data_IF_805060435606
#
_entry.id   IF_805060435606
#
_cell.length_a   1.000
_cell.length_b   1.000
_cell.length_c   1.000
_cell.angle_alpha   90.00
_cell.angle_beta   90.00
_cell.angle_gamma   90.00
#
_symmetry.space_group_name_H-M   'P 1'
#
loop_
_entity.id
_entity.type
_entity.pdbx_description
1 polymer ?
#
# COMPACT_ATOMS: atom_id res chain seq x y z
N UNK A 1 -2.91 -18.84 -5.34
CA UNK A 1 -1.48 -19.20 -3.50
C UNK A 1 -1.68 -17.77 -3.51
N UNK A 2 -2.06 -17.07 -1.79
CA UNK A 2 -1.73 -16.10 -2.23
C UNK A 2 -0.65 -16.01 -1.16
N UNK A 3 0.14 -14.59 -0.89
CA UNK A 3 1.10 -14.48 0.12
C UNK A 3 0.54 -14.57 1.64
N UNK A 4 -0.48 -14.07 1.51
CA UNK A 4 -1.27 -14.30 3.23
C UNK A 4 -2.40 -15.69 3.29
N UNK A 5 -2.42 -16.21 4.14
CA UNK A 5 -3.35 -16.94 4.62
C UNK A 5 -4.60 -16.88 4.39
N UNK A 6 -6.06 -16.92 4.47
CA UNK A 6 -7.14 -16.28 4.49
C UNK A 6 -7.69 -15.45 5.84
N UNK A 7 -7.02 -15.67 6.73
CA UNK A 7 -7.40 -15.21 8.40
C UNK A 7 -6.44 -14.04 8.35
N UNK A 8 -4.74 -14.28 7.65
CA UNK A 8 -4.15 -12.92 7.82
C UNK A 8 -4.40 -11.97 6.66
N UNK A 9 -5.20 -12.75 5.47
CA UNK A 9 -5.32 -11.56 4.44
C UNK A 9 -6.83 -10.83 5.22
N UNK A 10 -7.96 -11.38 5.79
CA UNK A 10 -9.13 -10.85 6.82
C UNK A 10 -8.76 -9.79 7.56
N UNK A 11 -7.73 -10.47 8.23
CA UNK A 11 -7.28 -9.41 9.43
C UNK A 11 -6.54 -7.64 9.03
N UNK A 12 -5.36 -8.30 8.10
CA UNK A 12 -4.88 -7.41 6.87
C UNK A 12 -5.43 -6.11 6.07
N UNK A 13 -6.80 -6.55 5.79
CA UNK A 13 -7.32 -5.80 4.79
C UNK A 13 -8.78 -4.98 6.31
N UNK A 14 -9.17 -5.36 6.84
CA UNK A 14 -9.62 -4.83 8.19
C UNK A 14 -8.63 -3.58 8.76
N UNK A 15 -7.74 -3.93 8.78
CA UNK A 15 -6.35 -2.89 9.60
C UNK A 15 -6.59 -2.11 8.72
N UNK A 16 -6.26 -2.05 6.74
CA UNK A 16 -6.21 -0.86 6.22
C UNK A 16 -6.80 -0.06 5.86
N UNK A 17 -8.24 -0.69 6.20
CA UNK A 17 -9.42 -0.05 6.60
C UNK A 17 -9.34 1.08 7.80
N UNK A 18 -8.40 1.02 8.28
CA UNK A 18 -8.14 1.80 9.89
C UNK A 18 -8.60 1.19 11.06
N UNK A 19 -9.13 -0.25 11.43
CA UNK A 19 -9.86 -0.54 12.36
C UNK A 19 -8.69 -1.19 12.60
N UNK A 20 -8.88 -1.16 14.36
CA UNK A 20 -8.30 -1.15 15.53
C UNK A 20 -8.13 -3.04 15.56
N UNK A 21 -7.17 -3.59 16.28
CA UNK A 21 -7.29 -5.14 16.15
C UNK A 21 -8.73 -5.03 17.62
N UNK A 22 -8.53 -4.35 18.49
CA UNK A 22 -10.27 -4.81 19.37
C UNK A 22 -11.27 -4.48 18.54
N UNK A 23 -11.62 -3.87 17.74
CA UNK A 23 -12.71 -3.53 16.60
C UNK A 23 -12.91 -4.88 16.05
N UNK A 24 -12.01 -5.17 15.12
CA UNK A 24 -11.91 -6.40 14.29
C UNK A 24 -12.03 -7.56 15.26
N UNK A 25 -11.97 -8.09 16.37
CA UNK A 25 -11.99 -8.81 16.85
C UNK A 25 -13.43 -8.82 17.66
N UNK A 26 -14.25 -7.56 17.79
CA UNK A 26 -15.43 -7.59 18.32
C UNK A 26 -16.35 -7.62 16.81
N UNK A 27 -15.65 -7.38 15.51
CA UNK A 27 -16.86 -7.75 14.99
C UNK A 27 -16.28 -9.30 14.34
N UNK A 28 -15.49 -9.85 14.85
CA UNK A 28 -15.53 -11.48 14.71
C UNK A 28 -15.80 -12.14 15.79
N UNK A 29 -16.35 -12.18 16.58
CA UNK A 29 -16.23 -12.32 17.95
C UNK A 29 -17.00 -14.06 17.72
N UNK A 30 -18.08 -14.26 16.83
CA UNK A 30 -18.28 -15.60 16.53
C UNK A 30 -17.44 -16.15 15.58
N UNK A 31 -16.01 -15.74 14.71
CA UNK A 31 -15.41 -16.37 14.97
C UNK A 31 -14.19 -16.67 15.95
N UNK A 32 -14.40 -16.19 16.62
CA UNK A 32 -13.28 -16.36 18.48
C UNK A 32 -12.36 -16.22 18.31
N UNK A 33 -12.01 -14.93 17.26
CA UNK A 33 -10.58 -14.07 17.37
C UNK A 33 -10.34 -13.42 18.22
N UNK A 34 -9.90 -13.44 19.81
CA UNK A 34 -9.34 -12.66 20.42
C UNK A 34 -8.58 -11.61 19.99
N UNK A 35 -8.51 -9.94 21.15
CA UNK A 35 -7.80 -9.32 20.13
C UNK A 35 -5.96 -9.71 20.48
N UNK A 36 -5.75 -10.46 21.37
CA UNK A 36 -4.25 -11.34 21.46
C UNK A 36 -4.31 -12.03 19.82
N UNK A 37 -5.33 -12.48 19.75
CA UNK A 37 -4.99 -13.23 18.66
C UNK A 37 -4.85 -12.31 16.99
N UNK A 38 -5.84 -11.43 16.81
CA UNK A 38 -5.82 -10.79 16.04
C UNK A 38 -4.76 -10.21 15.93
N UNK A 39 -3.78 -9.49 16.64
CA UNK A 39 -2.46 -8.60 16.92
C UNK A 39 -1.45 -9.69 16.46
N UNK A 40 -1.76 -10.91 16.64
CA UNK A 40 -0.78 -12.08 16.10
C UNK A 40 -0.71 -12.37 14.98
N UNK A 41 -1.94 -12.65 14.30
CA UNK A 41 -2.71 -12.43 13.01
C UNK A 41 -1.92 -11.18 12.53
N UNK A 42 -2.21 -10.30 12.59
CA UNK A 42 -1.81 -9.50 11.91
C UNK A 42 -0.04 -8.88 11.81
N UNK A 43 0.87 -9.26 13.04
CA UNK A 43 1.90 -9.15 12.92
C UNK A 43 2.66 -10.08 12.35
N UNK A 44 2.20 -11.43 11.87
CA UNK A 44 2.64 -12.26 11.12
C UNK A 44 1.82 -11.76 9.90
N UNK A 45 1.26 -10.94 9.21
CA UNK A 45 0.86 -10.74 7.89
C UNK A 45 2.15 -9.69 7.36
N UNK A 46 1.96 -9.03 8.27
CA UNK A 46 3.19 -7.43 8.32
C UNK A 46 4.60 -7.83 8.05
N UNK A 47 5.04 -8.83 8.87
CA UNK A 47 5.94 -9.81 8.63
C UNK A 47 6.49 -10.53 7.03
N UNK A 48 5.52 -10.65 6.76
CA UNK A 48 5.65 -11.96 5.70
C UNK A 48 5.67 -10.97 4.41
N UNK A 49 4.75 -9.82 4.22
CA UNK A 49 4.65 -8.84 3.30
C UNK A 49 5.86 -7.78 3.75
N UNK A 50 6.79 -7.75 4.13
CA UNK A 50 8.01 -7.08 4.74
C UNK A 50 8.99 -7.17 3.80
N UNK A 51 9.01 -8.69 4.44
CA UNK A 51 10.18 -9.93 3.97
C UNK A 51 9.80 -10.17 2.33
N UNK A 52 8.81 -10.21 2.04
CA UNK A 52 8.19 -10.09 0.21
C UNK A 52 8.57 -8.72 -0.19
N UNK A 53 8.72 -7.75 0.33
CA UNK A 53 8.52 -6.28 -0.06
C UNK A 53 10.51 -6.05 -0.12
N UNK A 54 10.84 -6.50 0.92
CA UNK A 54 12.67 -6.97 0.85
C UNK A 54 13.17 -7.18 -0.27
N UNK A 55 12.39 -8.98 -0.13
CA UNK A 55 12.63 -10.03 -1.42
C UNK A 55 12.88 -9.01 -3.05
N UNK A 56 12.00 -8.38 -3.10
CA UNK A 56 11.68 -7.45 -4.47
C UNK A 56 12.75 -6.17 -4.49
N UNK A 57 12.88 -5.49 -3.01
CA UNK A 57 13.76 -4.46 -3.03
C UNK A 57 15.23 -5.21 -3.32
N UNK A 58 15.45 -6.22 -3.05
CA UNK A 58 17.05 -6.84 -3.47
C UNK A 58 16.84 -7.57 -4.72
N UNK A 59 16.01 -8.30 -5.21
CA UNK A 59 16.06 -8.16 -6.88
C UNK A 59 16.32 -7.04 -7.53
N UNK A 60 15.66 -6.28 -7.51
CA UNK A 60 16.09 -4.73 -8.09
C UNK A 60 17.06 -3.61 -7.67
N UNK A 61 17.70 -4.54 -6.82
CA UNK A 61 18.90 -3.55 -6.40
C UNK A 61 18.57 -2.33 -5.94
N UNK A 62 17.17 -2.50 -5.36
CA UNK A 62 16.97 -0.69 -4.64
C UNK A 62 18.11 -0.50 -3.91
N UNK A 63 18.47 0.91 -3.34
CA UNK A 63 18.65 1.59 -2.04
C UNK A 63 17.43 1.81 -1.16
N UNK A 64 17.21 1.28 -0.25
CA UNK A 64 15.91 1.19 0.82
C UNK A 64 15.87 2.25 1.45
N UNK A 65 15.02 2.99 1.09
CA UNK A 65 14.95 4.62 1.94
C UNK A 65 14.16 4.71 3.05
N UNK A 66 13.40 3.53 2.63
CA UNK A 66 11.68 3.52 3.89
C UNK A 66 11.21 2.11 4.06
N UNK A 67 10.87 1.25 5.04
CA UNK A 67 10.13 0.42 5.07
C UNK A 67 8.86 0.82 6.05
N UNK A 68 7.61 0.97 5.42
CA UNK A 68 6.29 1.04 6.16
C UNK A 68 5.49 -0.72 6.37
N UNK A 69 5.72 -1.30 7.12
CA UNK A 69 5.35 -2.72 7.18
C UNK A 69 3.90 -2.22 7.74
N UNK A 70 3.40 -1.36 8.13
CA UNK A 70 2.08 -1.07 8.54
C UNK A 70 1.50 -0.82 7.54
N UNK A 71 1.45 -0.15 6.18
CA UNK A 71 1.06 -0.07 4.95
C UNK A 71 1.52 -0.51 3.72
N UNK A 72 2.31 -1.73 4.46
CA UNK A 72 2.96 -2.68 2.89
C UNK A 72 3.56 -1.68 2.12
N UNK A 73 4.13 -1.37 2.25
CA UNK A 73 4.65 -0.11 1.42
C UNK A 73 6.43 -0.05 1.79
N UNK A 74 7.06 -0.41 0.78
CA UNK A 74 8.62 -0.04 0.69
C UNK A 74 9.21 1.28 -0.41
N UNK A 75 9.74 2.26 0.17
CA UNK A 75 10.10 3.23 -0.98
C UNK A 75 11.83 2.95 -0.78
N UNK A 76 11.95 3.07 -2.06
CA UNK A 76 13.52 2.86 -2.44
C UNK A 76 13.83 3.88 -3.77
N UNK A 77 15.45 3.55 -4.00
CA UNK A 77 15.97 4.50 -5.07
C UNK A 77 16.40 3.43 -5.99
N UNK A 78 16.47 3.20 -7.44
CA UNK A 78 17.02 2.33 -8.13
C UNK A 78 18.05 3.54 -9.23
N UNK A 79 19.93 3.29 -8.43
CA UNK A 79 20.42 4.31 -9.12
C UNK A 79 20.93 4.18 -10.56
N UNK A 80 20.41 3.47 -11.36
CA UNK A 80 20.98 2.90 -12.84
C UNK A 80 19.71 3.81 -13.54
N UNK A 81 18.33 3.21 -13.02
CA UNK A 81 17.46 4.14 -13.49
C UNK A 81 16.95 5.29 -13.58
N UNK A 82 18.01 5.88 -12.18
CA UNK A 82 17.73 7.22 -11.49
C UNK A 82 16.16 7.67 -11.31
N UNK A 83 15.39 6.56 -10.46
CA UNK A 83 14.09 6.77 -10.41
C UNK A 83 13.98 5.95 -9.18
N UNK A 84 12.77 6.76 -8.31
CA UNK A 84 12.46 6.56 -7.57
C UNK A 84 11.44 5.52 -7.28
N UNK A 85 11.27 4.37 -6.37
CA UNK A 85 10.54 2.92 -6.31
C UNK A 85 9.66 2.67 -5.19
N UNK A 86 8.96 2.56 -5.84
CA UNK A 86 7.31 2.18 -4.69
C UNK A 86 7.23 0.36 -4.73
N UNK A 87 7.46 0.00 -4.10
CA UNK A 87 7.07 -1.30 -3.84
C UNK A 87 5.67 -1.67 -2.74
N UNK A 88 4.58 -1.74 -3.38
CA UNK A 88 3.20 -2.08 -2.51
C UNK A 88 2.81 -3.13 -2.84
N UNK A 89 1.76 -4.21 -1.35
CA UNK A 89 1.79 -4.88 -1.16
C UNK A 89 -0.29 -4.70 -2.06
N UNK A 90 -0.72 -5.50 -2.50
CA UNK A 90 -2.37 -5.48 -2.83
C UNK A 90 -2.33 -6.80 -2.36
N UNK A 91 -3.85 -7.16 -2.20
CA UNK A 91 -4.46 -8.78 -2.05
C UNK A 91 -4.77 -8.87 -3.21
N UNK A 92 -5.41 -8.11 -4.17
CA UNK A 92 -5.86 -8.51 -5.66
C UNK A 92 -4.38 -8.46 -6.56
N UNK A 93 -3.25 -7.75 -6.78
CA UNK A 93 -2.66 -8.23 -7.75
C UNK A 93 -1.11 -8.23 -7.03
N UNK A 94 -1.28 -8.96 -5.65
CA UNK A 94 -0.25 -9.24 -5.17
C UNK A 94 0.87 -8.02 -4.87
N UNK A 95 2.42 -8.13 -5.13
CA UNK A 95 3.51 -7.37 -4.88
C UNK A 95 3.37 -6.48 -6.21
N UNK A 96 3.39 -5.13 -6.23
CA UNK A 96 3.57 -4.33 -7.61
C UNK A 96 4.89 -3.26 -7.23
N UNK A 97 5.88 -3.67 -7.95
CA UNK A 97 7.26 -2.53 -8.37
C UNK A 97 6.38 -1.39 -9.06
N UNK A 98 6.83 -0.25 -8.77
CA UNK A 98 6.08 1.28 -9.71
C UNK A 98 7.55 1.52 -9.40
N UNK A 99 7.52 2.42 -10.51
CA UNK A 99 9.23 3.24 -10.74
C UNK A 99 8.10 4.09 -10.95
N UNK A 100 8.70 5.23 -10.49
CA UNK A 100 8.03 6.80 -10.93
C UNK A 100 9.04 7.35 -12.14
N UNK A 101 7.66 7.54 -12.96
CA UNK A 101 8.70 7.89 -14.37
C UNK A 101 7.72 9.11 -14.99
N UNK A 102 7.85 9.89 -15.80
CA UNK A 102 7.19 10.84 -16.70
C UNK A 102 5.74 10.79 -18.06
N UNK A 103 7.05 9.86 -18.49
CA UNK A 103 6.62 8.91 -19.87
C UNK A 103 6.64 7.44 -19.78
N UNK A 104 5.97 6.89 -21.08
CA UNK A 104 6.64 5.44 -21.14
C UNK A 104 6.91 5.72 -22.69
N UNK A 105 8.54 4.89 -22.81
CA UNK A 105 9.22 5.31 -24.04
C UNK A 105 9.13 6.84 -24.71
N UNK A 106 9.24 7.70 -23.98
CA UNK A 106 8.33 8.88 -24.42
C UNK A 106 7.44 9.16 -24.45
N UNK A 107 6.61 8.43 -24.67
CA UNK A 107 4.98 8.98 -24.76
C UNK A 107 4.45 9.24 -23.64
N UNK A 108 4.04 10.50 -23.63
CA UNK A 108 2.88 11.13 -22.46
C UNK A 108 1.29 10.52 -22.72
N UNK A 109 0.62 10.03 -21.24
CA UNK A 109 -0.73 9.97 -21.42
C UNK A 109 -1.34 10.73 -21.52
N UNK A 110 -2.90 10.66 -22.73
CA UNK A 110 -2.72 9.23 -23.03
C UNK A 110 -2.51 8.75 -24.34
N UNK A 111 -1.25 8.89 -24.65
CA UNK A 111 -0.98 8.13 -26.19
C UNK A 111 0.17 7.06 -25.46
N UNK A 112 -0.10 6.35 -24.17
CA UNK A 112 0.97 5.45 -23.86
C UNK A 112 0.02 3.97 -23.63
N UNK A 113 0.90 3.13 -24.57
CA UNK A 113 0.24 1.86 -24.75
C UNK A 113 -0.22 1.40 -23.32
N UNK A 114 0.60 1.77 -22.39
CA UNK A 114 0.29 0.91 -21.12
C UNK A 114 -0.51 1.40 -20.08
N UNK A 115 -1.50 2.88 -20.55
CA UNK A 115 -2.26 3.14 -19.99
C UNK A 115 -3.08 2.24 -18.82
N UNK A 116 -3.80 1.58 -19.59
CA UNK A 116 -4.73 0.36 -19.18
C UNK A 116 -4.17 -0.20 -18.04
N UNK A 117 -2.91 -0.76 -18.18
CA UNK A 117 -2.73 -1.53 -16.98
C UNK A 117 -1.91 -0.98 -15.90
N UNK A 118 -1.43 0.49 -16.27
CA UNK A 118 -1.10 1.62 -14.84
C UNK A 118 -2.53 1.76 -14.31
N UNK A 119 -3.91 1.97 -15.07
CA UNK A 119 -5.13 2.56 -14.54
C UNK A 119 -5.23 1.13 -13.45
N UNK A 120 -5.40 0.10 -14.19
CA UNK A 120 -5.69 -0.73 -13.22
C UNK A 120 -4.81 -0.92 -12.06
N UNK A 121 -3.50 -1.31 -11.99
CA UNK A 121 -2.73 -1.48 -10.96
C UNK A 121 -2.98 -0.39 -9.42
N UNK A 122 -3.07 1.33 -9.97
CA UNK A 122 -3.46 2.02 -9.40
C UNK A 122 -4.78 1.97 -8.81
N UNK A 123 -5.93 1.79 -9.66
CA UNK A 123 -7.57 1.54 -9.09
C UNK A 123 -7.37 0.79 -7.54
N UNK A 124 -6.67 -0.52 -8.01
CA UNK A 124 -5.99 -1.37 -6.86
C UNK A 124 -5.64 -0.65 -5.85
N UNK A 125 -4.62 -0.01 -5.93
CA UNK A 125 -3.97 0.03 -4.65
C UNK A 125 -4.95 1.64 -4.12
N UNK A 126 -5.96 2.09 -5.05
CA UNK A 126 -6.17 3.25 -4.09
C UNK A 126 -7.78 2.81 -3.57
N UNK A 127 -8.60 1.28 -4.02
CA UNK A 127 -9.62 0.45 -3.46
C UNK A 127 -9.16 -0.27 -2.02
N UNK A 128 -8.14 -0.80 -2.42
CA UNK A 128 -7.56 -1.34 -0.73
C UNK A 128 -7.09 -0.82 0.28
N UNK A 129 -6.56 0.02 -0.16
CA UNK A 129 -5.82 1.50 0.67
C UNK A 129 -6.79 2.78 1.21
N UNK A 130 -8.15 2.88 0.81
CA UNK A 130 -9.14 3.83 0.68
C UNK A 130 -8.68 5.28 0.10
N UNK A 131 -7.48 5.34 -0.64
CA UNK A 131 -6.94 6.43 -0.97
C UNK A 131 -8.23 7.45 -1.75
N UNK A 132 -8.48 8.66 -1.26
CA UNK A 132 -9.09 9.33 -1.89
C UNK A 132 -8.59 9.93 -2.64
N UNK A 133 -8.92 10.77 -3.60
CA UNK A 133 -8.26 11.24 -4.75
C UNK A 133 -9.07 12.35 -4.91
N UNK A 134 -8.39 13.93 -4.82
CA UNK A 134 -9.32 15.09 -4.87
C UNK A 134 -10.01 15.42 -6.46
N UNK A 135 -10.69 15.83 -6.64
CA UNK A 135 -11.27 16.19 -8.35
C UNK A 135 -10.19 16.74 -9.30
N UNK A 136 -9.34 17.99 -8.30
CA UNK A 136 -8.39 17.95 -9.51
C UNK A 136 -7.12 16.84 -9.53
N UNK A 137 -6.97 15.73 -8.59
CA UNK A 137 -6.14 15.11 -8.82
C UNK A 137 -6.45 13.71 -10.02
N UNK A 138 -7.94 13.51 -9.68
CA UNK A 138 -8.73 12.40 -10.69
C UNK A 138 -8.72 13.06 -11.91
N UNK A 139 -8.60 14.34 -12.18
CA UNK A 139 -8.41 15.27 -13.63
C UNK A 139 -6.83 14.69 -14.41
N UNK A 140 -5.91 14.35 -13.17
CA UNK A 140 -4.37 14.30 -13.86
C UNK A 140 -4.02 13.13 -14.83
N UNK A 141 -3.18 13.58 -15.95
CA UNK A 141 -2.18 12.33 -16.53
C UNK A 141 -1.84 10.82 -15.53
N UNK A 142 -2.14 9.76 -15.55
CA UNK A 142 -1.49 8.50 -14.99
C UNK A 142 -0.42 8.50 -14.30
N UNK A 143 1.08 8.92 -15.13
CA UNK A 143 2.05 9.44 -14.44
C UNK A 143 1.80 10.58 -13.27
N UNK A 144 1.65 11.24 -13.68
CA UNK A 144 1.06 12.19 -12.28
C UNK A 144 0.37 11.91 -11.42
N UNK A 145 -1.25 11.17 -11.43
CA UNK A 145 -1.89 10.74 -10.70
C UNK A 145 -1.07 9.61 -9.71
N UNK A 146 -0.15 8.67 -9.98
CA UNK A 146 0.21 7.74 -9.48
C UNK A 146 1.32 8.71 -8.20
N UNK A 147 2.05 9.84 -8.61
CA UNK A 147 3.01 10.35 -7.93
C UNK A 147 1.80 11.03 -6.37
N UNK A 148 0.44 11.43 -6.82
CA UNK A 148 -0.57 11.75 -5.94
C UNK A 148 -0.56 10.80 -4.56
N UNK A 149 -1.25 9.34 -5.34
CA UNK A 149 -1.68 8.12 -4.87
C UNK A 149 -0.32 7.97 -4.06
N UNK A 150 0.87 7.68 -4.43
CA UNK A 150 2.17 7.36 -3.45
C UNK A 150 2.92 7.95 -2.55
N UNK A 151 2.27 9.80 -2.64
CA UNK A 151 2.32 10.41 -1.54
C UNK A 151 1.31 10.35 -0.65
N UNK A 152 0.09 10.06 -0.68
CA UNK A 152 -0.72 10.15 -0.17
C UNK A 152 -0.29 8.76 0.82
N UNK A 153 -0.49 7.68 -0.05
CA UNK A 153 -0.10 6.14 0.89
C UNK A 153 1.14 6.21 1.51
N UNK A 154 2.11 7.03 1.37
CA UNK A 154 3.64 7.53 2.22
C UNK A 154 3.33 8.25 3.31
N UNK A 155 2.54 9.10 3.17
CA UNK A 155 2.48 10.00 3.87
C UNK A 155 2.14 9.66 5.33
N UNK A 156 3.00 10.19 6.65
CA UNK A 156 2.56 9.87 8.06
C UNK A 156 1.68 9.93 8.25
N UNK A 157 1.31 9.15 8.97
CA UNK A 157 -0.52 9.34 9.71
C UNK A 157 -0.45 10.22 10.76
N UNK A 158 -0.82 11.37 10.52
CA UNK A 158 -0.96 12.38 11.91
C UNK A 158 -1.50 12.04 12.84
N UNK A 159 -0.75 12.15 14.23
CA UNK A 159 -1.20 10.98 15.47
C UNK A 159 -2.73 12.09 15.60
N UNK A 160 -3.99 11.08 15.56
CA UNK A 160 -5.03 11.48 15.78
C UNK A 160 -5.21 11.30 17.16
N UNK A 161 -4.52 12.23 17.88
CA UNK A 161 -4.68 12.48 19.62
C UNK A 161 -5.33 13.46 20.09
N UNK A 162 -6.86 13.13 19.23
CA UNK A 162 -7.69 13.64 19.99
C UNK A 162 -8.04 13.48 21.75
N UNK A 163 -7.30 14.41 22.19
CA UNK A 163 -6.81 14.38 23.91
C UNK A 163 -8.64 14.52 23.79
N UNK A 164 -9.39 14.01 24.72
CA UNK A 164 -10.64 13.97 25.35
C UNK A 164 -10.41 14.58 26.44
N UNK A 165 -11.33 16.36 25.60
CA UNK A 165 -11.28 17.29 26.58
C UNK A 165 -11.42 17.21 27.95
N UNK A 166 -10.04 17.60 28.87
CA UNK A 166 -10.86 18.06 30.08
C UNK A 166 -11.03 19.48 30.55
N UNK A 167 -12.43 19.69 30.39
CA UNK A 167 -12.76 20.54 31.05
C UNK A 167 -14.55 20.13 30.74
#
# INVERSE_FOLDING_TARGET
MGLLSTQEAIVWNEFQKGKSTGTISEERREENMSPAYVSRVLNRARKKISDALEEHAESHRLDVESLQDYKGLLIGFDYQANAQVYIVYTEGLGVIVWYKHDSYAGKLCPDCPKEDDCREALDAITEEYHIELRPDEEGLPMTQRSTAIFNKLAAKEVPRYKRKGNE
#
